data_IF_570002444639
#
_entry.id   IF_570002444639
#
_cell.length_a   1.000
_cell.length_b   1.000
_cell.length_c   1.000
_cell.angle_alpha   90.00
_cell.angle_beta   90.00
_cell.angle_gamma   90.00
#
_symmetry.space_group_name_H-M   'P 1'
#
loop_
_entity.id
_entity.type
_entity.pdbx_description
1 polymer ?
#
# COMPACT_ATOMS: atom_id res chain seq x y z
N UNK A 1 21.19 58.39 -67.29
CA UNK A 1 22.56 58.28 -65.98
C UNK A 1 21.15 57.55 -65.04
N UNK A 2 21.23 56.50 -64.37
CA UNK A 2 20.25 55.66 -63.86
C UNK A 2 20.72 55.83 -62.64
N UNK A 3 20.08 56.03 -61.76
CA UNK A 3 20.15 56.00 -60.12
C UNK A 3 19.05 55.18 -59.72
N UNK A 4 19.14 53.47 -59.49
CA UNK A 4 18.40 52.69 -58.79
C UNK A 4 19.48 51.09 -58.79
N UNK A 5 19.90 50.82 -57.80
CA UNK A 5 20.36 49.47 -57.39
C UNK A 5 21.20 49.95 -55.83
N UNK A 6 20.80 50.48 -54.77
CA UNK A 6 21.09 50.07 -53.14
C UNK A 6 20.46 50.45 -52.50
N UNK A 7 19.24 49.61 -52.35
CA UNK A 7 18.65 49.81 -51.31
C UNK A 7 17.49 48.21 -50.81
N UNK A 8 18.36 47.34 -50.76
CA UNK A 8 18.02 45.71 -50.76
C UNK A 8 19.11 44.81 -49.63
N UNK A 9 19.98 45.40 -48.93
CA UNK A 9 21.14 44.59 -48.18
C UNK A 9 21.15 44.82 -46.84
N UNK A 10 20.05 44.89 -46.02
CA UNK A 10 20.40 45.64 -44.97
C UNK A 10 19.19 45.40 -43.64
N UNK A 11 18.10 44.58 -43.84
CA UNK A 11 17.32 44.37 -43.52
C UNK A 11 17.01 42.84 -42.83
N UNK A 12 18.03 42.23 -43.23
CA UNK A 12 17.91 40.50 -42.96
C UNK A 12 18.60 39.91 -41.56
N UNK A 13 19.70 40.76 -40.94
CA UNK A 13 20.49 40.57 -40.03
C UNK A 13 20.25 40.60 -39.21
N UNK A 14 19.24 41.37 -38.63
CA UNK A 14 18.95 41.91 -37.04
C UNK A 14 17.71 41.06 -36.45
N UNK A 15 17.22 40.63 -36.85
CA UNK A 15 16.36 39.35 -36.65
C UNK A 15 16.54 37.65 -36.16
N UNK A 16 17.81 37.39 -35.98
CA UNK A 16 18.68 36.51 -35.63
C UNK A 16 19.33 36.70 -34.51
N UNK A 17 19.43 37.76 -34.09
CA UNK A 17 20.31 38.03 -32.80
C UNK A 17 19.80 37.84 -31.43
N UNK A 18 18.10 38.36 -31.49
CA UNK A 18 17.31 38.62 -30.60
C UNK A 18 16.16 37.26 -29.67
N UNK A 19 16.88 36.14 -30.34
CA UNK A 19 15.99 34.44 -29.89
C UNK A 19 17.48 33.74 -28.78
N UNK A 20 18.50 34.33 -28.76
CA UNK A 20 19.26 33.70 -28.16
C UNK A 20 19.88 34.14 -26.65
N UNK A 21 18.92 35.02 -25.97
CA UNK A 21 19.21 35.38 -24.56
C UNK A 21 17.83 34.68 -23.59
N UNK A 22 16.97 34.22 -23.57
CA UNK A 22 16.14 33.58 -22.97
C UNK A 22 16.24 31.62 -22.59
N UNK A 23 17.70 31.76 -22.60
CA UNK A 23 17.91 30.93 -22.06
C UNK A 23 18.14 30.96 -20.77
N UNK A 24 16.89 30.56 -20.08
CA UNK A 24 16.57 30.81 -18.24
C UNK A 24 16.99 29.51 -18.06
N UNK A 25 18.78 29.24 -17.14
CA UNK A 25 19.08 28.21 -16.81
C UNK A 25 17.75 27.89 -15.41
N UNK A 26 17.06 26.88 -15.57
CA UNK A 26 16.49 26.29 -14.73
C UNK A 26 16.79 25.59 -13.80
N UNK A 27 17.17 26.58 -12.62
CA UNK A 27 17.40 26.08 -10.98
C UNK A 27 16.38 25.58 -10.28
N UNK A 28 16.76 24.31 -9.37
CA UNK A 28 15.85 23.52 -8.87
C UNK A 28 15.56 24.82 -7.34
N UNK A 29 14.63 25.25 -7.51
CA UNK A 29 14.21 25.96 -6.13
C UNK A 29 14.85 25.57 -4.80
N UNK A 30 15.02 26.51 -3.91
CA UNK A 30 15.54 26.50 -2.72
C UNK A 30 14.76 26.11 -1.56
N UNK A 31 14.01 24.92 -1.97
CA UNK A 31 13.10 24.74 -0.79
C UNK A 31 12.87 23.17 -0.14
N UNK A 32 12.40 23.33 0.67
CA UNK A 32 12.55 22.30 1.60
C UNK A 32 11.16 21.44 2.01
N UNK A 33 10.89 20.21 0.89
CA UNK A 33 9.61 19.55 1.22
C UNK A 33 9.64 18.50 2.69
N UNK A 34 8.59 18.76 3.34
CA UNK A 34 8.23 17.82 4.32
C UNK A 34 7.52 16.71 4.06
N UNK A 35 7.20 15.85 5.20
CA UNK A 35 6.51 14.30 4.50
C UNK A 35 6.31 13.63 5.95
N UNK A 36 5.16 13.24 6.52
CA UNK A 36 4.75 12.72 7.73
C UNK A 36 4.89 11.12 7.60
N UNK A 37 5.54 10.96 8.82
CA UNK A 37 6.14 9.16 9.06
C UNK A 37 4.20 8.90 9.40
N UNK A 38 4.69 7.78 9.03
CA UNK A 38 3.40 6.90 8.89
C UNK A 38 3.39 6.27 10.23
N UNK A 39 1.84 6.32 10.96
CA UNK A 39 1.52 5.39 12.24
C UNK A 39 0.44 4.31 11.39
N UNK A 40 0.27 3.15 12.18
CA UNK A 40 -0.39 2.32 12.12
C UNK A 40 -1.47 2.11 13.54
N UNK A 41 -2.35 1.12 12.56
CA UNK A 41 -3.42 1.14 13.84
C UNK A 41 -3.98 -0.40 13.09
N UNK A 42 -4.52 -1.31 13.91
CA UNK A 42 -4.78 -2.60 13.37
C UNK A 42 -6.64 -2.78 13.82
N UNK A 43 -7.36 -2.63 13.17
CA UNK A 43 -8.77 -3.18 13.88
C UNK A 43 -8.88 -4.61 13.16
N UNK A 44 -9.49 -5.02 14.81
CA UNK A 44 -9.74 -7.01 14.57
C UNK A 44 -11.47 -6.84 15.01
N UNK A 45 -11.82 -7.11 14.02
CA UNK A 45 -12.83 -7.94 14.24
C UNK A 45 -13.46 -9.35 14.27
N UNK A 46 -13.75 -9.84 15.80
CA UNK A 46 -13.91 -11.55 15.80
C UNK A 46 -15.53 -11.68 15.96
N UNK A 47 -16.03 -12.53 15.18
CA UNK A 47 -16.87 -12.56 14.97
C UNK A 47 -17.58 -14.24 15.14
N UNK A 48 -18.75 -14.09 16.52
CA UNK A 48 -19.28 -15.60 16.41
C UNK A 48 -20.59 -15.52 16.17
N UNK A 49 -20.72 -16.51 15.46
CA UNK A 49 -22.18 -16.87 14.69
C UNK A 49 -22.86 -18.09 15.53
N UNK A 50 -23.98 -17.56 16.22
CA UNK A 50 -24.46 -19.18 16.60
C UNK A 50 -25.71 -19.17 16.19
N UNK A 51 -26.12 -20.78 15.56
CA UNK A 51 -27.04 -21.02 15.39
C UNK A 51 -27.65 -21.97 15.62
N UNK A 52 -28.47 -22.23 15.43
CA UNK A 52 -29.79 -22.60 16.55
C UNK A 52 -30.71 -23.86 15.73
N UNK A 53 -31.17 -24.99 15.65
CA UNK A 53 -31.62 -26.05 15.62
C UNK A 53 -33.03 -25.85 15.39
N UNK A 54 -33.60 -26.50 14.59
CA UNK A 54 -35.55 -25.87 14.92
C UNK A 54 -36.04 -26.37 15.93
N UNK A 55 -34.95 -27.91 16.46
CA UNK A 55 -35.46 -28.62 17.32
C UNK A 55 -35.03 -27.99 19.06
N UNK A 56 -34.17 -27.00 18.94
CA UNK A 56 -33.52 -25.86 20.25
C UNK A 56 -32.79 -26.96 20.48
N UNK A 57 -31.85 -28.24 20.21
CA UNK A 57 -31.12 -29.22 20.48
C UNK A 57 -29.43 -29.11 20.08
N UNK A 58 -29.47 -28.57 18.88
CA UNK A 58 -28.33 -28.19 18.52
C UNK A 58 -27.50 -26.55 17.75
N UNK A 59 -26.71 -26.67 18.79
CA UNK A 59 -26.06 -25.15 18.79
C UNK A 59 -24.80 -25.13 17.91
N UNK A 60 -24.62 -24.72 16.58
CA UNK A 60 -23.31 -24.66 16.19
C UNK A 60 -22.62 -23.30 16.74
N UNK A 61 -21.93 -23.05 16.71
CA UNK A 61 -21.02 -21.75 16.71
C UNK A 61 -19.66 -22.52 16.23
N UNK A 62 -20.07 -20.89 15.12
CA UNK A 62 -19.01 -20.70 14.16
C UNK A 62 -17.43 -19.72 14.65
N UNK A 63 -16.44 -19.68 14.32
CA UNK A 63 -15.81 -18.25 14.73
C UNK A 63 -15.06 -17.99 13.60
N UNK A 64 -15.03 -16.46 13.46
CA UNK A 64 -13.80 -16.13 12.27
C UNK A 64 -12.89 -14.92 12.85
N UNK A 65 -12.15 -14.21 12.23
CA UNK A 65 -11.50 -12.69 12.65
C UNK A 65 -11.21 -12.34 11.34
N UNK A 66 -11.33 -11.05 11.20
CA UNK A 66 -11.33 -10.50 10.11
C UNK A 66 -10.05 -9.27 10.90
N UNK A 67 -8.87 -9.17 9.98
CA UNK A 67 -7.68 -8.34 10.27
C UNK A 67 -7.59 -6.97 9.18
N UNK A 68 -8.02 -5.74 9.75
CA UNK A 68 -7.84 -4.70 8.53
C UNK A 68 -6.79 -3.55 9.07
N UNK A 69 -5.67 -3.42 8.60
CA UNK A 69 -4.56 -2.44 8.63
C UNK A 69 -4.90 -1.12 8.13
N UNK A 70 -4.47 -0.29 9.37
CA UNK A 70 -5.19 1.23 8.69
C UNK A 70 -4.10 2.20 9.21
N UNK A 71 -3.49 2.71 8.09
CA UNK A 71 -2.28 3.19 8.06
C UNK A 71 -2.90 5.23 7.89
N UNK A 72 -2.01 5.86 8.37
CA UNK A 72 -2.17 7.36 9.04
C UNK A 72 -0.99 7.91 9.15
N UNK A 73 -1.16 9.53 8.98
CA UNK A 73 0.01 9.65 9.09
C UNK A 73 0.38 10.54 10.69
N UNK A 74 1.50 10.57 11.23
CA UNK A 74 1.88 10.79 12.71
C UNK A 74 1.71 11.80 13.23
N UNK A 75 0.61 12.59 13.47
CA UNK A 75 0.32 14.13 14.44
C UNK A 75 0.66 13.91 15.67
N UNK A 76 1.67 14.50 16.02
CA UNK A 76 2.29 15.69 15.61
C UNK A 76 4.17 16.06 15.74
N UNK A 77 4.04 14.24 15.05
CA UNK A 77 5.89 14.18 15.53
C UNK A 77 6.35 14.89 13.97
N UNK A 78 8.07 15.26 14.44
CA UNK A 78 9.09 16.08 13.92
C UNK A 78 8.72 15.52 12.14
N UNK A 79 7.90 16.41 10.65
CA UNK A 79 8.30 16.14 9.63
C UNK A 79 9.40 15.60 9.59
N UNK A 80 9.49 14.75 8.52
CA UNK A 80 10.93 14.32 7.83
C UNK A 80 10.77 15.38 6.59
N UNK A 81 12.11 15.20 5.94
CA UNK A 81 12.57 16.87 5.45
C UNK A 81 13.76 16.70 4.27
N UNK A 82 13.11 16.92 2.88
CA UNK A 82 14.15 16.73 1.72
C UNK A 82 14.31 17.87 1.18
N UNK A 83 15.60 18.28 1.36
CA UNK A 83 16.06 19.58 0.91
C UNK A 83 16.36 19.65 -1.00
N UNK A 84 15.65 19.75 -1.44
CA UNK A 84 15.07 19.96 -2.98
C UNK A 84 16.73 20.62 -3.49
N UNK A 85 17.19 21.47 -2.96
CA UNK A 85 18.99 21.93 -3.35
C UNK A 85 20.11 21.42 -3.52
N UNK A 86 19.85 20.37 -2.32
CA UNK A 86 20.90 19.54 -2.40
C UNK A 86 20.88 18.51 -3.61
N UNK A 87 19.85 17.99 -4.17
CA UNK A 87 19.97 17.52 -5.26
C UNK A 87 20.36 18.17 -6.81
N UNK A 88 20.47 19.75 -6.48
CA UNK A 88 20.69 20.53 -7.35
C UNK A 88 22.01 20.03 -8.01
N UNK A 89 22.55 20.12 -9.38
CA UNK A 89 23.94 20.46 -9.91
C UNK A 89 23.84 21.30 -10.95
N UNK A 90 25.32 22.34 -10.65
CA UNK A 90 25.15 23.62 -11.88
C UNK A 90 25.37 23.62 -13.34
N UNK A 91 24.62 21.78 -13.76
CA UNK A 91 24.72 21.42 -15.25
C UNK A 91 24.14 20.00 -15.88
N UNK A 92 23.28 20.27 -14.37
CA UNK A 92 22.24 18.87 -14.75
C UNK A 92 20.70 18.97 -15.00
N UNK A 93 20.15 19.27 -15.85
CA UNK A 93 18.38 19.20 -16.11
C UNK A 93 17.78 18.21 -15.47
N UNK A 94 16.99 18.51 -13.64
CA UNK A 94 16.71 17.66 -12.98
C UNK A 94 15.05 17.88 -13.09
N UNK A 95 14.47 16.61 -13.12
CA UNK A 95 12.80 16.65 -13.14
C UNK A 95 12.69 15.92 -11.54
N UNK A 96 12.17 16.11 -10.93
CA UNK A 96 11.49 15.36 -9.77
C UNK A 96 10.29 15.88 -9.03
N UNK A 97 9.56 14.30 -8.91
CA UNK A 97 7.99 14.46 -8.92
C UNK A 97 8.28 13.88 -7.57
N UNK A 98 7.97 14.29 -6.61
CA UNK A 98 7.32 14.11 -5.29
C UNK A 98 5.33 13.73 -5.11
N UNK A 99 5.26 12.48 -4.93
CA UNK A 99 3.77 12.34 -4.76
C UNK A 99 3.52 12.05 -3.31
N UNK A 100 2.46 12.56 -2.73
CA UNK A 100 1.69 12.35 -1.40
C UNK A 100 0.45 11.53 -1.37
N UNK A 101 -0.15 10.78 -0.12
CA UNK A 101 -1.06 11.28 0.30
C UNK A 101 -2.37 12.29 0.96
N UNK A 102 -3.25 12.11 0.71
CA UNK A 102 -4.41 12.95 1.17
C UNK A 102 -3.60 13.28 2.77
N UNK A 103 -2.86 12.44 3.66
CA UNK A 103 -2.84 13.14 4.98
C UNK A 103 -1.20 13.16 4.95
N UNK A 104 -0.50 14.02 3.83
CA UNK A 104 0.82 14.03 4.02
C UNK A 104 2.10 12.88 3.95
N UNK A 105 1.72 12.00 4.20
CA UNK A 105 2.43 10.53 3.43
C UNK A 105 3.29 10.88 2.10
N UNK A 106 4.54 10.42 2.40
CA UNK A 106 5.07 10.29 0.98
C UNK A 106 4.64 8.97 0.76
N UNK A 107 4.32 8.77 -0.73
CA UNK A 107 3.98 7.95 -1.30
C UNK A 107 5.37 7.41 -2.87
N UNK A 108 5.74 8.87 -3.37
CA UNK A 108 6.74 8.16 -4.52
C UNK A 108 7.38 9.37 -4.29
N UNK A 109 8.98 8.90 -4.71
CA UNK A 109 9.99 10.04 -5.21
C UNK A 109 10.09 9.25 -6.70
N UNK A 110 10.22 10.33 -7.52
CA UNK A 110 10.83 10.02 -9.22
C UNK A 110 11.59 11.26 -9.75
N UNK A 111 12.93 11.08 -9.79
CA UNK A 111 14.25 11.81 -10.23
C UNK A 111 14.59 10.94 -11.86
N UNK A 112 14.58 12.29 -12.62
CA UNK A 112 15.38 12.20 -13.82
C UNK A 112 16.16 13.05 -14.52
N UNK A 113 17.65 12.61 -14.48
CA UNK A 113 18.60 13.45 -14.40
C UNK A 113 18.98 13.69 -15.67
N UNK A 114 18.85 14.55 -16.88
CA UNK A 114 20.13 14.62 -18.39
C UNK A 114 21.00 15.35 -17.66
N UNK A 115 22.29 15.11 -17.57
CA UNK A 115 24.07 16.13 -17.86
C UNK A 115 23.89 16.40 -19.11
N UNK A 116 23.95 18.32 -19.12
CA UNK A 116 23.85 18.87 -20.34
C UNK A 116 25.34 18.44 -20.84
N UNK A 117 26.09 17.93 -20.50
CA UNK A 117 27.76 17.30 -21.26
C UNK A 117 27.45 16.81 -22.51
N UNK A 118 26.18 15.96 -22.40
CA UNK A 118 26.12 15.19 -23.36
C UNK A 118 25.57 16.03 -24.61
N UNK A 119 24.74 17.37 -24.88
CA UNK A 119 24.68 17.91 -25.78
C UNK A 119 25.54 18.93 -26.17
N UNK A 120 26.75 19.32 -25.01
CA UNK A 120 27.74 19.79 -25.74
C UNK A 120 28.65 19.16 -26.63
N UNK A 121 29.09 17.75 -26.29
CA UNK A 121 29.66 16.68 -27.00
C UNK A 121 29.11 16.21 -28.24
N UNK A 122 27.45 16.41 -28.66
CA UNK A 122 26.62 15.95 -29.61
C UNK A 122 26.46 16.96 -30.39
N UNK A 123 26.87 18.18 -30.11
CA UNK A 123 26.78 19.60 -30.77
C UNK A 123 28.36 19.26 -31.73
N UNK A 124 29.57 19.09 -31.13
CA UNK A 124 30.25 19.22 -31.66
C UNK A 124 30.32 17.69 -32.64
N UNK A 125 29.50 16.62 -32.42
CA UNK A 125 29.14 15.11 -33.36
C UNK A 125 28.19 15.28 -34.35
N UNK A 126 27.67 16.18 -34.04
CA UNK A 126 26.58 16.21 -35.23
C UNK A 126 26.54 17.63 -36.32
N UNK A 127 27.99 18.23 -36.04
CA UNK A 127 28.51 19.48 -37.05
C UNK A 127 29.49 18.06 -38.11
N UNK A 128 29.39 16.62 -37.85
CA UNK A 128 29.95 16.17 -38.30
C UNK A 128 29.11 15.16 -39.14
N UNK A 129 28.28 14.40 -38.06
CA UNK A 129 27.19 13.25 -38.54
C UNK A 129 26.00 13.87 -39.62
N UNK A 130 25.73 14.87 -39.86
CA UNK A 130 24.74 14.99 -41.10
C UNK A 130 24.65 14.98 -42.13
N UNK A 131 25.97 13.57 -42.68
CA UNK A 131 26.46 12.94 -43.73
C UNK A 131 25.51 11.57 -43.85
N UNK A 132 25.11 11.14 -42.23
CA UNK A 132 24.56 9.47 -42.57
C UNK A 132 23.42 9.54 -41.51
N UNK A 133 22.21 9.75 -41.65
CA UNK A 133 20.93 9.05 -41.19
C UNK A 133 20.35 8.44 -42.31
N UNK A 134 19.49 7.77 -41.66
CA UNK A 134 18.80 6.56 -42.30
C UNK A 134 17.99 5.05 -41.19
N UNK A 135 17.40 5.56 -40.23
CA UNK A 135 16.49 3.68 -40.44
C UNK A 135 15.40 4.91 -39.36
N UNK A 136 14.18 4.30 -39.35
CA UNK A 136 12.93 3.94 -38.75
C UNK A 136 13.01 2.65 -37.61
N UNK A 137 12.36 3.21 -36.42
CA UNK A 137 11.43 1.69 -35.80
C UNK A 137 10.66 2.19 -35.22
N UNK A 138 9.22 1.37 -35.54
CA UNK A 138 8.04 1.45 -34.62
C UNK A 138 8.04 1.04 -33.67
N UNK A 139 6.27 1.19 -33.25
CA UNK A 139 6.28 0.54 -31.91
C UNK A 139 5.39 -0.83 -31.38
N UNK A 140 5.84 -1.15 -30.24
CA UNK A 140 5.56 -2.73 -29.23
C UNK A 140 4.20 -2.31 -28.49
N UNK A 141 3.67 -3.32 -28.76
CA UNK A 141 2.42 -4.14 -27.91
C UNK A 141 2.32 -3.90 -26.53
N UNK A 142 0.77 -3.64 -25.95
CA UNK A 142 0.23 -4.23 -24.72
C UNK A 142 -0.12 -5.45 -24.22
N UNK A 143 0.38 -5.70 -22.63
CA UNK A 143 0.43 -7.11 -22.37
C UNK A 143 -0.29 -7.14 -20.82
N UNK A 144 -1.28 -8.14 -21.00
CA UNK A 144 -2.51 -8.52 -19.80
C UNK A 144 -1.49 -8.68 -18.34
N UNK A 145 -2.49 -8.17 -17.07
CA UNK A 145 -2.22 -8.41 -15.88
C UNK A 145 -2.85 -9.77 -15.41
N UNK A 146 -2.26 -10.50 -14.51
CA UNK A 146 -3.21 -11.80 -14.03
C UNK A 146 -3.94 -11.20 -12.14
N UNK A 147 -4.60 -12.41 -12.43
CA UNK A 147 -5.75 -11.96 -11.11
C UNK A 147 -4.96 -12.61 -9.46
N UNK A 148 -4.69 -12.23 -8.69
CA UNK A 148 -4.15 -12.40 -7.45
C UNK A 148 -5.36 -12.77 -6.96
N UNK A 149 -5.74 -14.46 -6.80
CA UNK A 149 -6.56 -15.07 -5.97
C UNK A 149 -6.39 -14.82 -4.52
N UNK A 150 -7.62 -14.95 -3.58
CA UNK A 150 -7.53 -15.06 -2.08
C UNK A 150 -7.38 -16.27 -1.76
N UNK A 151 -6.51 -16.47 -0.77
CA UNK A 151 -6.57 -17.61 -0.16
C UNK A 151 -7.86 -17.75 1.02
N UNK A 152 -8.41 -18.60 0.63
CA UNK A 152 -9.23 -19.10 1.61
C UNK A 152 -8.65 -19.93 2.20
N UNK A 153 -8.89 -19.41 3.85
CA UNK A 153 -8.27 -19.95 4.88
C UNK A 153 -9.65 -21.40 5.04
N UNK A 154 -8.78 -22.64 5.45
CA UNK A 154 -9.54 -23.54 5.54
C UNK A 154 -10.21 -24.02 6.59
N UNK A 155 -11.59 -23.86 7.16
CA UNK A 155 -12.72 -23.55 7.66
C UNK A 155 -12.54 -25.16 8.74
N UNK A 156 -11.49 -24.95 9.88
CA UNK A 156 -12.58 -25.79 11.10
C UNK A 156 -13.74 -26.08 11.28
N UNK A 157 -14.60 -26.85 10.97
CA UNK A 157 -15.75 -26.34 11.28
C UNK A 157 -15.94 -27.97 12.87
N UNK A 158 -15.46 -27.04 13.75
CA UNK A 158 -15.63 -28.00 15.59
C UNK A 158 -16.79 -28.24 15.95
N UNK A 159 -17.17 -29.44 15.26
CA UNK A 159 -18.50 -29.81 15.71
C UNK A 159 -18.19 -30.88 17.10
N UNK A 160 -17.62 -29.70 18.37
CA UNK A 160 -17.92 -30.00 19.48
C UNK A 160 -19.47 -29.59 20.02
N UNK A 161 -19.40 -31.04 20.35
CA UNK A 161 -21.11 -31.00 21.08
C UNK A 161 -20.40 -30.63 22.33
N UNK A 162 -21.18 -28.90 22.92
CA UNK A 162 -20.75 -28.61 24.07
C UNK A 162 -21.35 -29.27 25.29
N UNK A 163 -20.35 -29.79 25.86
CA UNK A 163 -21.13 -30.64 27.69
C UNK A 163 -20.85 -29.47 28.47
N UNK A 164 -22.27 -28.48 28.14
CA UNK A 164 -22.87 -26.97 28.75
C UNK A 164 -23.78 -26.84 28.91
N UNK A 165 -24.68 -25.84 28.99
CA UNK A 165 -26.16 -25.64 29.55
C UNK A 165 -26.96 -26.25 28.51
N UNK A 166 -27.94 -26.14 28.91
CA UNK A 166 -29.12 -26.95 28.25
C UNK A 166 -29.52 -25.85 26.84
N UNK A 167 -28.98 -26.70 25.82
CA UNK A 167 -28.93 -26.14 24.34
C UNK A 167 -30.72 -25.12 24.22
N UNK A 168 -31.43 -25.59 24.67
CA UNK A 168 -33.39 -24.69 24.69
C UNK A 168 -32.90 -23.31 25.51
N UNK A 169 -32.08 -23.38 26.56
CA UNK A 169 -32.02 -22.20 27.25
C UNK A 169 -31.03 -21.26 25.80
N UNK A 170 -30.15 -21.54 25.44
CA UNK A 170 -29.82 -20.68 24.43
C UNK A 170 -30.50 -20.41 23.49
N UNK A 171 -31.43 -21.11 22.85
CA UNK A 171 -31.42 -21.06 21.50
C UNK A 171 -32.67 -20.18 22.08
N UNK A 172 -33.25 -20.12 23.08
CA UNK A 172 -34.94 -19.88 23.55
C UNK A 172 -34.18 -18.05 23.58
N UNK A 173 -32.80 -17.56 23.83
CA UNK A 173 -32.14 -16.21 23.79
C UNK A 173 -31.95 -15.90 22.09
N UNK A 174 -31.70 -16.65 21.78
CA UNK A 174 -31.16 -15.93 20.67
C UNK A 174 -32.18 -15.92 19.60
N UNK A 175 -33.60 -16.63 20.06
CA UNK A 175 -34.49 -16.27 19.18
C UNK A 175 -35.60 -15.11 19.83
N UNK A 176 -35.23 -14.79 21.00
CA UNK A 176 -35.66 -12.95 21.75
C UNK A 176 -35.16 -12.03 21.00
N UNK A 177 -33.79 -12.34 20.84
CA UNK A 177 -32.67 -11.24 19.95
C UNK A 177 -32.90 -11.33 18.52
N UNK A 178 -33.59 -12.05 17.86
CA UNK A 178 -33.73 -12.17 16.27
C UNK A 178 -35.29 -12.15 15.72
N UNK A 179 -35.22 -11.02 15.02
CA UNK A 179 -36.52 -11.25 14.01
C UNK A 179 -36.20 -12.24 12.42
N UNK A 180 -37.29 -13.42 12.91
CA UNK A 180 -36.76 -14.34 12.09
C UNK A 180 -37.99 -14.67 10.69
N UNK A 181 -37.04 -14.54 9.85
CA UNK A 181 -38.45 -15.09 8.46
C UNK A 181 -38.45 -16.44 8.92
N UNK A 182 -40.17 -16.70 8.57
CA UNK A 182 -40.65 -17.92 8.96
C UNK A 182 -39.80 -19.04 8.65
N UNK A 183 -38.61 -19.00 7.37
CA UNK A 183 -38.26 -19.98 6.85
C UNK A 183 -36.52 -20.32 6.92
N UNK A 184 -36.09 -19.05 8.07
CA UNK A 184 -34.66 -18.86 8.60
C UNK A 184 -34.42 -19.81 10.02
N UNK A 185 -33.40 -20.43 10.36
CA UNK A 185 -33.16 -20.82 11.43
C UNK A 185 -32.49 -19.71 12.08
N UNK A 186 -33.00 -19.94 14.00
CA UNK A 186 -32.17 -18.59 14.29
C UNK A 186 -30.92 -18.74 14.44
N UNK A 187 -30.18 -17.56 14.14
CA UNK A 187 -28.71 -17.05 13.75
C UNK A 187 -29.03 -16.13 14.67
N UNK A 188 -27.70 -16.06 15.22
CA UNK A 188 -26.81 -14.33 15.68
C UNK A 188 -25.46 -14.70 15.59
N UNK A 189 -25.41 -13.50 14.95
CA UNK A 189 -23.64 -12.90 14.52
C UNK A 189 -23.29 -11.95 15.70
N UNK A 190 -22.62 -12.42 16.57
CA UNK A 190 -22.20 -11.29 17.45
C UNK A 190 -20.71 -10.47 17.02
N UNK A 191 -20.63 -9.45 16.87
CA UNK A 191 -19.16 -8.80 16.50
C UNK A 191 -18.40 -8.20 17.40
N UNK A 192 -17.13 -8.75 18.07
CA UNK A 192 -16.27 -8.25 19.12
C UNK A 192 -15.48 -6.99 18.28
N UNK A 193 -14.89 -6.02 18.59
CA UNK A 193 -13.79 -5.26 17.56
C UNK A 193 -12.99 -4.99 19.10
N UNK A 194 -11.73 -4.85 18.52
CA UNK A 194 -10.37 -4.18 19.32
C UNK A 194 -9.61 -3.62 18.32
N UNK A 195 -8.98 -2.46 18.57
CA UNK A 195 -8.06 -2.13 17.98
C UNK A 195 -6.44 -1.87 18.72
N UNK A 196 -5.43 -2.23 17.45
CA UNK A 196 -3.94 -2.55 18.13
C UNK A 196 -3.56 -1.66 17.55
N UNK A 197 -2.55 -0.66 18.37
CA UNK A 197 -1.79 0.24 17.90
C UNK A 197 -0.29 -0.02 18.48
N UNK A 198 0.68 1.24 18.39
CA UNK A 198 2.08 0.69 18.73
C UNK A 198 1.95 1.11 20.49
N UNK A 199 0.91 1.35 20.99
CA UNK A 199 0.75 1.87 22.28
C UNK A 199 0.07 0.45 23.16
N UNK A 200 -0.49 -0.24 22.34
CA UNK A 200 -1.51 -1.66 22.78
C UNK A 200 -1.48 -2.73 21.67
N UNK A 201 -0.60 -3.47 21.81
CA UNK A 201 -0.29 -4.41 21.12
C UNK A 201 -1.08 -5.42 21.49
N UNK A 202 -1.86 -5.67 22.99
CA UNK A 202 -2.71 -7.08 23.11
C UNK A 202 -4.19 -5.45 23.47
N UNK A 203 -5.63 -6.26 23.01
CA UNK A 203 -6.99 -5.53 23.68
C UNK A 203 -7.70 -6.99 23.73
N UNK A 204 -8.70 -6.67 24.64
CA UNK A 204 -9.95 -7.31 24.42
C UNK A 204 -11.35 -6.54 23.64
N UNK A 205 -10.99 -7.23 22.75
CA UNK A 205 -12.47 -7.29 21.83
C UNK A 205 -13.85 -7.02 22.92
N UNK A 206 -14.47 -5.47 22.43
CA UNK A 206 -15.40 -5.54 23.26
C UNK A 206 -16.57 -5.55 22.24
N UNK A 207 -18.06 -5.92 22.56
CA UNK A 207 -19.16 -6.29 22.21
C UNK A 207 -19.44 -5.08 21.41
N UNK A 208 -20.43 -5.03 20.47
CA UNK A 208 -21.23 -3.26 20.23
C UNK A 208 -22.49 -3.29 21.65
N UNK A 209 -22.50 -1.95 22.26
CA UNK A 209 -23.31 -1.90 23.15
C UNK A 209 -24.99 -2.87 22.63
N UNK A 210 -25.16 -2.67 21.20
CA UNK A 210 -26.46 -3.11 21.53
C UNK A 210 -26.62 -5.09 21.30
N UNK A 211 -25.14 -5.45 21.71
CA UNK A 211 -25.34 -6.56 22.13
C UNK A 211 -24.68 -7.25 23.36
N UNK A 212 -24.09 -6.57 24.20
CA UNK A 212 -23.76 -6.46 25.54
C UNK A 212 -24.70 -7.03 25.93
N UNK A 213 -26.08 -7.11 26.19
CA UNK A 213 -27.06 -7.66 26.60
C UNK A 213 -26.99 -9.19 26.66
N UNK A 214 -26.82 -9.78 25.47
CA UNK A 214 -27.24 -11.07 24.98
C UNK A 214 -25.79 -11.27 25.13
N UNK A 215 -24.73 -11.03 25.12
CA UNK A 215 -23.21 -11.66 25.67
C UNK A 215 -23.59 -11.93 26.51
N UNK A 216 -23.71 -11.04 27.93
CA UNK A 216 -24.02 -11.07 28.95
C UNK A 216 -24.80 -12.88 28.88
N UNK A 217 -26.53 -12.40 28.81
CA UNK A 217 -27.03 -13.46 28.62
C UNK A 217 -26.44 -15.03 28.21
N UNK A 218 -25.80 -14.76 26.96
CA UNK A 218 -24.89 -15.93 27.29
C UNK A 218 -24.02 -16.71 28.29
N UNK A 219 -23.34 -15.69 28.62
CA UNK A 219 -22.17 -15.90 29.83
C UNK A 219 -22.77 -16.75 31.04
N UNK A 220 -24.41 -16.08 31.50
CA UNK A 220 -24.56 -16.61 32.11
C UNK A 220 -25.46 -17.98 32.04
N UNK A 221 -25.70 -18.73 30.89
CA UNK A 221 -25.66 -19.82 30.33
C UNK A 221 -24.65 -20.47 30.19
N UNK A 222 -23.32 -20.07 30.54
CA UNK A 222 -22.11 -20.52 30.25
C UNK A 222 -21.28 -20.93 29.08
N UNK A 223 -21.67 -20.47 27.87
CA UNK A 223 -20.98 -19.99 26.99
C UNK A 223 -20.42 -18.06 27.28
N UNK A 224 -18.93 -18.92 27.02
CA UNK A 224 -18.17 -17.24 27.35
C UNK A 224 -17.36 -16.83 25.88
N UNK A 225 -18.19 -16.30 25.10
CA UNK A 225 -17.41 -15.40 24.06
C UNK A 225 -16.09 -14.68 23.93
N UNK A 226 -15.73 -14.67 25.37
CA UNK A 226 -14.71 -13.27 25.47
C UNK A 226 -13.49 -13.95 24.67
N UNK A 227 -12.88 -13.24 23.85
CA UNK A 227 -11.43 -13.38 23.30
C UNK A 227 -10.81 -12.33 23.79
N UNK A 228 -9.22 -12.72 23.29
CA UNK A 228 -8.25 -11.73 23.34
C UNK A 228 -7.46 -11.68 22.33
N UNK A 229 -6.94 -10.65 21.93
CA UNK A 229 -5.85 -10.15 20.67
C UNK A 229 -4.44 -9.60 21.32
N UNK A 230 -3.57 -10.59 20.37
CA UNK A 230 -2.36 -10.38 20.77
C UNK A 230 -1.57 -10.33 19.59
N UNK A 231 -0.25 -9.12 19.70
CA UNK A 231 0.25 -8.45 18.52
C UNK A 231 1.44 -8.95 18.99
N UNK A 232 2.80 -9.96 18.13
CA UNK A 232 3.64 -10.14 18.34
C UNK A 232 4.47 -9.19 17.29
N UNK A 233 6.14 -8.47 17.43
CA UNK A 233 6.08 -8.09 16.73
C UNK A 233 7.94 -8.93 16.06
N UNK A 234 7.90 -9.38 14.99
CA UNK A 234 8.48 -10.12 14.70
C UNK A 234 9.80 -9.54 14.25
N UNK A 235 10.96 -10.28 14.07
CA UNK A 235 12.45 -9.79 14.70
C UNK A 235 13.11 -9.32 13.00
N UNK A 236 12.37 -10.41 11.83
CA UNK A 236 12.42 -9.58 10.47
C UNK A 236 12.33 -8.47 10.02
N UNK A 237 13.17 -7.50 9.65
CA UNK A 237 12.80 -6.63 8.61
C UNK A 237 12.31 -7.00 7.25
N UNK A 238 11.09 -6.30 7.26
CA UNK A 238 10.74 -6.35 5.74
C UNK A 238 10.83 -5.31 4.67
N UNK A 239 11.95 -5.30 4.69
CA UNK A 239 12.45 -3.82 3.63
C UNK A 239 13.32 -4.59 2.79
N UNK A 240 13.44 -4.39 1.37
CA UNK A 240 14.32 -4.78 0.55
C UNK A 240 15.74 -4.59 -0.02
N UNK A 241 16.34 -3.94 1.51
CA UNK A 241 17.36 -3.57 1.44
C UNK A 241 18.59 -4.07 2.41
N UNK A 242 19.38 -5.04 1.59
CA UNK A 242 20.43 -5.75 2.39
C UNK A 242 21.62 -5.21 3.39
N UNK A 243 21.51 -4.01 3.08
CA UNK A 243 22.69 -2.90 3.64
C UNK A 243 21.96 -1.60 3.90
N UNK A 244 21.48 -1.18 4.89
CA UNK A 244 21.07 0.13 5.43
C UNK A 244 22.36 0.74 5.98
N UNK A 245 22.47 2.01 4.76
CA UNK A 245 23.60 2.47 5.11
C UNK A 245 23.21 3.72 5.95
N UNK A 246 24.24 3.75 7.12
CA UNK A 246 23.53 4.46 7.90
C UNK A 246 23.99 6.47 7.70
N UNK A 247 24.86 6.48 7.13
CA UNK A 247 25.82 7.37 6.48
C UNK A 247 25.35 7.44 4.90
N UNK A 248 24.91 9.05 4.30
CA UNK A 248 25.18 9.05 2.94
C UNK A 248 26.33 9.75 2.34
N UNK A 249 26.69 9.71 1.00
CA UNK A 249 28.14 10.26 0.64
C UNK A 249 27.83 11.51 0.33
N UNK A 250 28.76 12.46 0.07
CA UNK A 250 28.84 13.85 -0.75
C UNK A 250 27.86 14.05 -1.73
N UNK A 251 27.99 12.92 -2.39
CA UNK A 251 27.61 13.00 -4.20
C UNK A 251 25.81 12.56 -3.72
N UNK A 252 24.99 12.31 -2.47
CA UNK A 252 23.84 11.67 -2.51
C UNK A 252 22.95 12.65 -1.24
N UNK A 253 21.90 12.24 -1.32
CA UNK A 253 20.78 13.09 -0.53
C UNK A 253 20.19 12.20 0.33
N UNK A 254 20.14 12.94 1.65
CA UNK A 254 19.47 11.54 2.44
C UNK A 254 18.10 11.62 2.40
N UNK A 255 17.30 10.63 2.34
CA UNK A 255 16.19 10.05 2.08
C UNK A 255 15.85 9.66 3.52
N UNK A 256 14.86 9.92 4.78
CA UNK A 256 14.43 9.51 5.66
C UNK A 256 13.35 8.68 5.51
N UNK A 257 13.25 7.20 5.94
CA UNK A 257 12.38 6.35 6.02
C UNK A 257 12.37 5.55 7.28
N UNK A 258 10.85 5.20 7.40
CA UNK A 258 10.64 4.20 8.92
C UNK A 258 10.94 2.95 7.99
N UNK A 259 11.53 2.14 9.26
CA UNK A 259 11.75 0.56 9.42
C UNK A 259 10.61 0.26 9.51
N UNK A 260 10.20 -0.75 8.86
CA UNK A 260 9.17 -1.93 8.79
C UNK A 260 9.78 -2.99 9.37
N UNK A 261 8.76 -3.54 10.25
CA UNK A 261 8.50 -5.08 10.80
C UNK A 261 7.41 -6.28 10.52
N UNK A 262 7.17 -6.75 10.81
CA UNK A 262 6.08 -7.68 10.53
C UNK A 262 5.60 -7.86 11.87
N UNK A 263 4.13 -7.59 12.26
CA UNK A 263 3.11 -7.76 13.15
C UNK A 263 2.54 -8.93 13.13
N UNK A 264 2.55 -10.33 13.88
CA UNK A 264 2.14 -11.48 13.65
C UNK A 264 0.69 -11.04 14.80
N UNK A 265 -0.49 -11.23 14.50
CA UNK A 265 -1.59 -10.81 15.58
C UNK A 265 -2.15 -12.20 15.23
N UNK A 266 -2.73 -12.56 16.37
CA UNK A 266 -3.25 -13.89 16.94
C UNK A 266 -4.92 -13.44 17.84
N UNK A 267 -5.56 -13.76 17.45
CA UNK A 267 -7.11 -13.73 18.20
C UNK A 267 -6.93 -15.56 18.99
N UNK A 268 -7.39 -15.51 19.86
CA UNK A 268 -7.41 -16.41 21.01
C UNK A 268 -8.82 -16.43 21.86
N UNK A 269 -9.78 -17.69 21.94
CA UNK A 269 -10.98 -17.64 22.92
C UNK A 269 -10.51 -18.50 23.91
N UNK A 270 -11.76 -18.97 24.48
CA UNK A 270 -11.62 -20.48 25.76
C UNK A 270 -11.19 -21.47 25.09
N UNK A 271 -11.71 -21.79 23.68
CA UNK A 271 -11.60 -22.68 22.49
C UNK A 271 -10.51 -23.02 22.53
N UNK A 272 -10.14 -21.73 21.87
CA UNK A 272 -8.35 -21.68 21.56
C UNK A 272 -7.86 -20.59 20.34
N UNK A 273 -7.11 -20.81 19.54
CA UNK A 273 -6.82 -19.79 18.18
C UNK A 273 -8.49 -19.95 17.37
N UNK A 274 -8.44 -18.76 17.06
CA UNK A 274 -9.68 -18.64 16.32
C UNK A 274 -9.05 -18.21 14.59
N UNK A 275 -7.96 -17.51 15.05
CA UNK A 275 -7.16 -16.77 13.63
C UNK A 275 -5.88 -16.02 13.91
N UNK A 276 -5.07 -15.90 12.56
CA UNK A 276 -4.37 -14.74 12.83
C UNK A 276 -4.16 -14.05 11.18
N UNK A 277 -3.35 -12.83 11.48
CA UNK A 277 -2.39 -12.13 10.46
C UNK A 277 -1.42 -11.65 10.57
N UNK A 278 -0.10 -11.73 9.01
CA UNK A 278 0.68 -11.17 9.47
C UNK A 278 0.87 -9.51 8.42
N UNK A 279 0.73 -8.65 9.64
CA UNK A 279 0.52 -7.13 8.87
C UNK A 279 1.98 -6.19 9.05
N UNK A 280 2.43 -6.08 7.92
CA UNK A 280 3.63 -4.63 7.62
C UNK A 280 3.28 -3.43 8.45
N UNK A 281 4.19 -3.18 9.75
CA UNK A 281 4.16 -2.07 10.51
C UNK A 281 5.30 -1.06 10.58
N UNK A 282 5.12 0.10 10.60
CA UNK A 282 6.29 0.88 10.97
C UNK A 282 7.01 1.16 12.53
N UNK A 283 8.10 0.83 12.37
CA UNK A 283 8.56 1.14 13.49
C UNK A 283 8.88 2.61 14.16
N UNK A 284 9.40 3.07 15.14
CA UNK A 284 9.94 4.08 15.59
C UNK A 284 11.37 4.63 15.32
N UNK A 285 11.97 3.32 14.60
CA UNK A 285 13.40 3.28 14.17
C UNK A 285 13.37 3.94 12.67
N UNK A 286 14.24 4.83 12.16
CA UNK A 286 14.37 5.18 10.92
C UNK A 286 15.47 4.54 10.33
N UNK A 287 16.13 4.89 8.52
CA UNK A 287 17.05 4.67 8.04
C UNK A 287 17.30 5.39 6.83
N UNK A 288 18.28 5.43 6.04
CA UNK A 288 18.28 6.66 5.13
C UNK A 288 18.45 6.03 3.98
N UNK A 289 17.39 6.60 2.50
CA UNK A 289 18.10 5.67 1.38
C UNK A 289 19.18 7.03 0.73
N UNK A 290 19.75 6.95 0.10
CA UNK A 290 20.44 7.73 -0.41
C UNK A 290 19.69 7.90 -1.91
N UNK A 291 19.37 8.89 -1.92
CA UNK A 291 19.11 9.41 -3.44
C UNK A 291 20.58 10.29 -3.98
N UNK A 292 21.11 9.92 -5.15
CA UNK A 292 22.24 9.88 -5.85
C UNK A 292 21.99 11.61 -6.38
N UNK A 293 22.67 12.28 -6.29
CA UNK A 293 22.71 14.43 -6.65
C UNK A 293 22.85 13.83 -8.36
N UNK A 294 22.10 14.77 -8.99
CA UNK A 294 22.40 14.94 -10.44
C UNK A 294 23.98 14.86 -11.37
N UNK A 295 23.61 13.72 -12.60
CA UNK A 295 25.06 13.28 -12.64
C UNK A 295 25.29 14.45 -13.69
N UNK A 296 26.77 15.20 -13.81
CA UNK A 296 26.97 16.15 -14.81
C UNK A 296 26.85 15.28 -16.87
N UNK A 297 27.45 14.23 -16.42
CA UNK A 297 26.85 13.60 -18.10
C UNK A 297 25.98 12.43 -17.62
N UNK A 298 25.62 12.09 -18.61
CA UNK A 298 24.66 11.13 -19.19
C UNK A 298 23.29 11.47 -18.14
N UNK A 299 22.50 10.02 -18.32
CA UNK A 299 21.07 10.42 -17.86
C UNK A 299 20.80 9.04 -16.65
N UNK A 300 20.40 10.05 -15.63
CA UNK A 300 20.59 9.45 -14.03
C UNK A 300 19.12 9.23 -13.63
N UNK A 301 18.35 7.80 -13.51
CA UNK A 301 17.42 7.59 -12.66
C UNK A 301 16.68 7.46 -11.52
N UNK A 302 16.05 8.04 -10.31
CA UNK A 302 15.66 7.65 -9.45
C UNK A 302 14.39 7.19 -9.27
N UNK A 303 13.68 5.93 -8.84
CA UNK A 303 12.72 6.10 -8.49
C UNK A 303 12.34 4.89 -7.03
N UNK A 304 11.62 5.78 -6.44
CA UNK A 304 11.04 5.30 -5.42
C UNK A 304 9.53 5.10 -4.92
N UNK A 305 8.87 3.65 -4.95
CA UNK A 305 7.32 3.80 -4.50
C UNK A 305 6.73 2.99 -3.03
N UNK A 306 6.48 3.56 -2.55
CA UNK A 306 5.97 3.20 -0.80
C UNK A 306 4.53 2.78 -1.36
N UNK A 307 4.17 1.44 -0.65
CA UNK A 307 2.75 0.86 -0.08
C UNK A 307 2.25 1.96 0.99
N UNK A 308 1.20 1.72 1.00
CA UNK A 308 0.26 2.43 2.60
C UNK A 308 1.04 2.29 3.76
N UNK A 309 1.45 0.88 4.09
CA UNK A 309 2.21 0.72 5.07
C UNK A 309 3.60 1.56 5.31
N UNK A 310 3.95 2.44 4.69
CA UNK A 310 5.27 3.04 4.39
C UNK A 310 6.50 1.59 4.00
N UNK A 311 6.25 1.04 3.36
CA UNK A 311 7.16 -0.38 2.91
C UNK A 311 7.28 0.30 1.96
N UNK A 312 8.78 0.13 1.26
CA UNK A 312 9.23 0.19 -0.27
C UNK A 312 8.77 -0.82 -0.85
N UNK A 313 7.87 -0.53 -1.91
CA UNK A 313 7.51 -0.96 -2.75
C UNK A 313 7.98 -1.53 -3.90
N UNK A 314 8.75 -0.21 -4.40
CA UNK A 314 9.50 0.23 -5.92
C UNK A 314 10.77 0.47 -5.35
N UNK A 315 12.11 0.23 -5.56
CA UNK A 315 13.43 0.44 -5.55
C UNK A 315 13.59 0.79 -7.07
N UNK A 316 14.39 1.44 -7.69
CA UNK A 316 15.14 1.43 -8.82
C UNK A 316 16.16 2.74 -8.87
N UNK A 317 17.05 2.32 -9.63
CA UNK A 317 18.48 3.30 -9.62
C UNK A 317 18.49 3.27 -10.91
N UNK A 318 18.89 3.59 -12.13
CA UNK A 318 19.12 3.84 -13.23
C UNK A 318 20.53 4.95 -13.72
N UNK A 319 21.56 4.58 -13.64
CA UNK A 319 22.72 5.22 -14.86
C UNK A 319 22.73 4.77 -16.54
N UNK A 320 22.36 5.91 -17.08
CA UNK A 320 23.22 5.70 -18.61
C UNK A 320 24.02 6.39 -19.11
N UNK A 321 25.09 5.83 -19.15
CA UNK A 321 26.77 6.65 -18.93
C UNK A 321 26.77 6.54 -20.83
N UNK A 322 26.52 7.51 -21.37
CA UNK A 322 27.50 7.76 -22.64
C UNK A 322 27.78 6.82 -23.73
N UNK A 323 27.78 5.80 -23.68
CA UNK A 323 28.05 5.22 -25.19
C UNK A 323 26.51 4.17 -25.36
N UNK A 324 25.82 4.35 -26.82
CA UNK A 324 24.83 3.61 -27.32
C UNK A 324 24.83 2.26 -27.37
N UNK A 325 24.83 1.32 -26.16
CA UNK A 325 24.22 -0.31 -26.19
C UNK A 325 22.93 -0.30 -25.93
N UNK A 326 22.47 -1.06 -26.90
CA UNK A 326 20.96 -0.88 -26.85
C UNK A 326 20.28 -1.88 -25.21
N UNK A 327 19.85 -0.64 -25.11
CA UNK A 327 18.60 -0.72 -23.64
C UNK A 327 17.55 -1.45 -23.96
N UNK A 328 16.93 -2.66 -23.90
CA UNK A 328 16.15 -3.56 -24.69
C UNK A 328 15.35 -4.20 -23.83
N UNK A 329 15.92 -3.98 -22.00
CA UNK A 329 15.14 -5.26 -20.78
C UNK A 329 15.15 -4.42 -19.50
N UNK A 330 15.76 -3.50 -19.14
CA UNK A 330 15.38 -3.07 -17.41
C UNK A 330 14.12 -1.97 -17.04
N UNK A 331 13.29 -1.68 -18.03
CA UNK A 331 12.05 -0.97 -18.04
C UNK A 331 10.55 -1.67 -18.06
N UNK A 332 11.22 -2.66 -19.03
CA UNK A 332 9.67 -3.47 -18.87
C UNK A 332 8.86 -4.45 -17.64
N UNK A 333 10.16 -4.15 -16.42
CA UNK A 333 9.07 -5.04 -15.06
C UNK A 333 9.43 -3.89 -14.24
N UNK A 334 8.77 -2.53 -14.48
CA UNK A 334 8.24 -1.65 -13.58
C UNK A 334 7.09 -1.42 -13.38
N UNK A 335 6.07 -1.96 -14.31
CA UNK A 335 5.04 -1.66 -14.50
C UNK A 335 3.96 -2.59 -13.94
N UNK A 336 4.53 -3.76 -13.18
CA UNK A 336 3.61 -4.66 -12.17
C UNK A 336 3.51 -4.10 -10.73
N UNK A 337 2.57 -2.99 -10.81
CA UNK A 337 2.28 -2.13 -9.68
C UNK A 337 0.98 -2.93 -9.31
N UNK A 338 0.99 -4.17 -8.69
CA UNK A 338 -0.12 -4.29 -7.37
C UNK A 338 -0.35 -3.49 -6.70
N UNK A 339 -1.72 -2.89 -7.36
CA UNK A 339 -1.96 -1.72 -6.60
C UNK A 339 -3.05 -2.42 -5.60
N UNK A 340 -2.42 -2.29 -4.61
CA UNK A 340 -3.00 -2.61 -3.09
C UNK A 340 -4.22 -2.10 -2.50
N UNK A 341 -4.63 -0.71 -3.46
CA UNK A 341 -5.38 0.41 -2.98
C UNK A 341 -7.11 -0.28 -3.18
N UNK A 342 -7.11 -1.34 -4.54
CA UNK A 342 -8.25 -1.88 -4.69
C UNK A 342 -8.43 -3.23 -3.38
N UNK A 343 -7.27 -3.46 -3.39
CA UNK A 343 -7.09 -5.08 -2.14
C UNK A 343 -8.17 -4.38 -0.74
N UNK A 344 -8.32 -3.13 -0.48
CA UNK A 344 -9.21 -2.93 0.90
C UNK A 344 -10.55 -2.68 0.50
N UNK A 345 -10.57 -2.16 -0.09
CA UNK A 345 -12.24 -2.35 -0.70
C UNK A 345 -12.66 -3.69 -1.12
N UNK A 346 -12.01 -4.64 -1.96
CA UNK A 346 -12.46 -5.83 -2.38
C UNK A 346 -12.09 -6.77 -1.09
N UNK A 347 -11.24 -6.20 0.11
CA UNK A 347 -11.33 -7.15 1.57
C UNK A 347 -12.44 -7.13 1.93
N UNK A 348 -13.06 -5.56 2.18
CA UNK A 348 -14.01 -4.96 2.74
C UNK A 348 -15.36 -5.72 1.99
N UNK A 349 -15.32 -6.02 0.81
CA UNK A 349 -16.65 -6.25 -0.09
C UNK A 349 -16.77 -7.90 -0.01
N UNK A 350 -15.12 -8.42 -0.21
CA UNK A 350 -15.22 -10.10 0.16
C UNK A 350 -15.51 -10.65 1.45
N UNK A 351 -15.22 -10.06 2.45
CA UNK A 351 -16.24 -9.82 3.88
C UNK A 351 -17.58 -9.77 4.16
N UNK A 352 -18.08 -9.00 3.22
CA UNK A 352 -19.34 -8.95 3.28
C UNK A 352 -20.06 -10.00 2.55
N UNK A 353 -19.38 -10.41 0.96
CA UNK A 353 -19.56 -11.29 0.36
C UNK A 353 -19.60 -12.85 1.10
N UNK A 354 -18.26 -12.89 1.99
CA UNK A 354 -18.42 -14.32 2.62
C UNK A 354 -19.47 -14.83 3.57
N UNK A 355 -20.00 -13.73 4.33
CA UNK A 355 -20.69 -12.93 5.58
C UNK A 355 -22.29 -13.77 4.38
N UNK A 356 -22.71 -12.90 3.18
CA UNK A 356 -23.46 -13.75 2.76
C UNK A 356 -23.18 -14.96 2.24
N UNK A 357 -22.31 -15.95 1.57
CA UNK A 357 -22.01 -17.08 1.09
C UNK A 357 -22.16 -17.72 2.55
N UNK A 358 -21.40 -17.42 3.89
CA UNK A 358 -22.19 -18.21 4.75
C UNK A 358 -23.61 -18.27 5.49
N UNK A 359 -24.46 -17.51 5.21
CA UNK A 359 -25.77 -17.35 5.29
C UNK A 359 -26.43 -18.27 3.75
N UNK A 360 -26.01 -18.22 2.86
CA UNK A 360 -26.20 -19.37 1.76
C UNK A 360 -26.00 -20.49 2.13
N UNK A 361 -24.84 -20.80 2.55
CA UNK A 361 -24.13 -22.45 2.50
C UNK A 361 -25.39 -22.94 3.98
N UNK A 362 -25.23 -22.17 5.17
CA UNK A 362 -25.97 -22.79 6.03
C UNK A 362 -27.49 -22.91 5.99
N UNK A 363 -28.16 -22.17 5.25
CA UNK A 363 -29.37 -22.16 4.46
C UNK A 363 -29.26 -23.44 4.06
N UNK A 364 -28.68 -23.96 3.15
CA UNK A 364 -28.22 -24.95 1.90
C UNK A 364 -28.55 -26.32 2.81
N UNK A 365 -27.51 -26.37 4.03
CA UNK A 365 -27.29 -27.45 4.74
C UNK A 365 -28.48 -27.93 5.65
N UNK A 366 -29.39 -26.85 5.76
CA UNK A 366 -30.42 -27.04 6.93
C UNK A 366 -31.55 -27.32 6.31
N UNK A 367 -31.75 -27.17 4.90
CA UNK A 367 -32.65 -27.17 4.16
C UNK A 367 -32.60 -27.50 2.70
N UNK A 368 -32.18 -29.03 2.23
CA UNK A 368 -31.12 -29.29 0.75
C UNK A 368 -31.86 -28.60 -0.56
N UNK A 369 -33.46 -28.53 -0.12
CA UNK A 369 -34.69 -28.57 -1.17
C UNK A 369 -34.17 -27.10 -1.63
N UNK A 370 -33.78 -26.29 -1.13
CA UNK A 370 -33.67 -24.75 -1.37
C UNK A 370 -32.33 -24.07 -2.07
N UNK A 371 -31.63 -25.13 -2.04
CA UNK A 371 -30.39 -24.96 -2.99
C UNK A 371 -30.68 -24.60 -4.45
N UNK A 372 -30.52 -23.63 -4.74
CA UNK A 372 -29.95 -23.50 -6.56
C UNK A 372 -29.05 -23.82 -6.88
#
# INVERSE_FOLDING_TARGET
MSKSSLRRGIFFTLAFFANLLLIGCASVPDVAVSYRPVRWATSVAVVHTITCSRDDQIVVIQRDAAFVPIYSADEPRDDFRIDLKQLDRFFADSDISLAFTDDGRLKSVNQSTTGQGELVVKGAISLGASLLSGQNVGPTASLNQPTAGILLFERDIFKKQLKGPAPAAVCGLIRKSTILAPDQLPQVSIVHTASLNSEAISAVPKASNDQEVLVEGLKSLGIDLSSSVKGIFGTEELQPIANLKSSVGADEVPLTLQRMVSLLVSVEDSSGTIGGSKIAVPTSRTFVLPIPKAALFGKQSFQLVLSDSGRIATLGYGKLTGVPAAMGAATATVNAQVNVDNAETAALKAASDLIAQQQRYNTCRLTPSACP
#
